data_IF_806531173223
#
_entry.id   IF_806531173223
#
_cell.length_a   1.000
_cell.length_b   1.000
_cell.length_c   1.000
_cell.angle_alpha   90.00
_cell.angle_beta   90.00
_cell.angle_gamma   90.00
#
_symmetry.space_group_name_H-M   'P 1'
#
loop_
_entity.id
_entity.type
_entity.pdbx_description
1 polymer ?
#
# COMPACT_ATOMS: atom_id res chain seq x y z
N UNK A 1 -40.15 49.72 55.81
CA UNK A 1 -40.06 50.26 54.77
C UNK A 1 -39.93 49.07 53.78
N UNK A 2 -40.80 48.88 53.05
CA UNK A 2 -41.12 47.58 52.38
C UNK A 2 -40.70 47.79 50.81
N UNK A 3 -39.60 46.88 50.42
CA UNK A 3 -39.11 46.74 49.01
C UNK A 3 -40.20 46.20 48.51
N UNK A 4 -40.58 47.06 47.30
CA UNK A 4 -42.22 46.45 46.56
C UNK A 4 -41.18 44.96 45.72
N UNK A 5 -41.84 43.97 45.05
CA UNK A 5 -41.72 42.95 44.19
C UNK A 5 -41.62 43.67 42.76
N UNK A 6 -41.89 44.49 42.16
CA UNK A 6 -41.77 45.61 40.92
C UNK A 6 -40.47 45.76 40.25
N UNK A 7 -39.56 46.72 41.00
CA UNK A 7 -38.18 46.76 40.67
C UNK A 7 -37.52 45.87 40.07
N UNK A 8 -37.52 44.50 40.13
CA UNK A 8 -36.67 43.90 39.85
C UNK A 8 -36.27 42.90 37.82
N UNK A 9 -37.69 43.79 36.95
CA UNK A 9 -38.08 43.95 35.66
C UNK A 9 -37.38 44.66 34.45
N UNK A 10 -36.26 45.59 34.81
CA UNK A 10 -35.70 46.19 33.92
C UNK A 10 -34.04 46.32 33.63
N UNK A 11 -33.62 44.88 33.17
CA UNK A 11 -32.54 44.79 32.91
C UNK A 11 -31.84 43.42 32.14
N UNK A 12 -32.66 43.20 31.06
CA UNK A 12 -32.64 42.19 29.88
C UNK A 12 -31.49 42.61 29.44
N UNK A 13 -29.82 42.60 29.49
CA UNK A 13 -28.80 42.79 28.57
C UNK A 13 -28.93 40.75 28.04
N UNK A 14 -29.04 41.26 26.79
CA UNK A 14 -28.81 40.26 25.57
C UNK A 14 -27.64 40.23 25.41
N UNK A 15 -27.45 38.37 26.23
CA UNK A 15 -26.57 38.04 26.00
C UNK A 15 -26.13 36.84 24.69
N UNK A 16 -25.83 38.25 23.60
CA UNK A 16 -25.61 37.11 22.19
C UNK A 16 -24.70 36.31 22.28
N UNK A 17 -24.92 34.54 22.56
CA UNK A 17 -24.13 33.46 22.53
C UNK A 17 -24.28 33.12 21.00
N UNK A 18 -22.94 34.25 20.42
CA UNK A 18 -22.12 33.96 19.16
C UNK A 18 -21.43 32.69 19.41
N UNK A 19 -22.22 31.71 18.62
CA UNK A 19 -21.99 30.34 18.14
C UNK A 19 -20.70 30.22 17.53
N UNK A 20 -19.45 30.59 18.09
CA UNK A 20 -18.22 30.25 17.11
C UNK A 20 -18.89 28.69 16.63
N UNK A 21 -18.73 28.59 15.14
CA UNK A 21 -18.80 27.30 14.48
C UNK A 21 -17.09 27.55 14.26
N UNK A 22 -16.79 26.45 15.33
CA UNK A 22 -14.87 26.34 15.29
C UNK A 22 -14.80 25.02 14.08
N UNK A 23 -14.70 25.75 12.76
CA UNK A 23 -14.16 25.17 11.71
C UNK A 23 -13.20 24.20 12.33
N UNK A 24 -13.11 22.88 11.85
CA UNK A 24 -12.29 22.06 11.74
C UNK A 24 -10.79 22.56 11.56
N UNK A 25 -9.60 23.02 12.62
CA UNK A 25 -8.69 23.27 12.25
C UNK A 25 -7.47 22.27 11.12
N UNK A 26 -8.15 22.58 10.21
CA UNK A 26 -7.11 21.46 9.51
C UNK A 26 -5.35 21.96 9.54
N UNK A 27 -4.65 20.71 10.36
CA UNK A 27 -3.78 20.82 10.42
C UNK A 27 -3.03 21.17 8.88
N UNK A 28 -2.03 21.98 9.45
CA UNK A 28 -1.30 23.15 8.68
C UNK A 28 -0.12 21.99 7.97
N UNK A 29 -0.39 21.62 6.77
CA UNK A 29 0.59 20.67 5.97
C UNK A 29 2.55 21.28 6.75
N UNK A 30 2.91 20.33 7.21
CA UNK A 30 3.91 20.02 8.01
C UNK A 30 5.05 20.92 6.80
N UNK A 31 5.88 21.56 7.21
CA UNK A 31 6.95 21.96 6.42
C UNK A 31 8.03 20.83 5.80
N UNK A 32 8.09 20.62 5.01
CA UNK A 32 9.21 20.28 4.15
C UNK A 32 10.36 19.69 4.93
N UNK A 33 10.77 18.77 5.82
CA UNK A 33 12.07 18.25 6.28
C UNK A 33 12.88 17.45 5.23
N UNK A 34 13.98 18.17 5.62
CA UNK A 34 15.56 18.00 4.95
C UNK A 34 16.44 17.05 5.92
N UNK A 35 16.88 16.01 4.61
CA UNK A 35 17.97 15.15 5.92
C UNK A 35 19.01 16.49 6.40
N UNK A 36 19.16 16.16 7.55
CA UNK A 36 20.18 17.38 8.73
C UNK A 36 21.09 16.74 9.45
N UNK A 37 22.47 17.36 9.34
CA UNK A 37 23.59 16.56 10.38
C UNK A 37 22.86 16.67 11.67
N UNK A 38 21.63 17.75 12.04
CA UNK A 38 21.49 16.72 13.59
C UNK A 38 20.53 16.24 13.88
N UNK A 39 19.41 15.43 12.68
CA UNK A 39 18.30 14.64 12.61
C UNK A 39 19.39 13.14 12.67
N UNK A 40 20.41 13.15 11.55
CA UNK A 40 21.53 12.34 11.94
C UNK A 40 21.73 11.70 13.23
N UNK A 41 22.37 12.68 13.63
CA UNK A 41 22.68 12.41 14.97
C UNK A 41 21.80 12.19 16.13
N UNK A 42 20.86 12.33 16.15
CA UNK A 42 19.40 12.50 16.84
C UNK A 42 19.37 10.53 16.80
N UNK A 43 19.11 10.27 15.19
CA UNK A 43 18.83 9.22 14.65
C UNK A 43 19.67 8.06 15.49
N UNK A 44 20.80 8.10 15.41
CA UNK A 44 22.33 7.13 15.56
C UNK A 44 22.06 7.27 17.27
N UNK A 45 21.89 8.37 17.99
CA UNK A 45 21.43 8.33 19.88
C UNK A 45 20.33 7.20 19.86
N UNK A 46 19.37 6.74 18.87
CA UNK A 46 17.83 6.02 19.18
C UNK A 46 18.41 4.55 18.56
N UNK A 47 19.51 4.84 17.56
CA UNK A 47 20.21 3.37 16.88
C UNK A 47 19.30 2.13 16.08
N UNK A 48 18.28 2.41 16.22
CA UNK A 48 17.14 1.57 15.10
C UNK A 48 16.32 2.31 14.86
N UNK A 49 15.43 1.31 13.94
CA UNK A 49 14.14 1.51 13.57
C UNK A 49 13.42 0.29 13.06
N UNK A 50 12.38 -0.33 13.63
CA UNK A 50 11.54 -1.38 13.40
C UNK A 50 10.38 -0.42 12.65
N UNK A 51 10.44 -1.88 11.37
CA UNK A 51 10.63 -1.48 10.11
C UNK A 51 9.19 -2.85 9.60
N UNK A 52 8.16 -2.43 10.13
CA UNK A 52 6.92 -3.53 9.59
C UNK A 52 6.13 -2.77 8.33
N UNK A 53 6.51 -4.22 7.47
CA UNK A 53 6.12 -4.40 5.87
C UNK A 53 5.48 -5.53 5.34
N UNK A 54 4.76 -5.02 4.51
CA UNK A 54 4.20 -5.97 2.85
C UNK A 54 5.45 -5.66 2.03
N UNK A 55 6.49 -5.66 1.77
CA UNK A 55 7.03 -5.66 0.77
C UNK A 55 7.43 -6.72 1.03
N UNK A 56 8.00 -7.26 -0.31
CA UNK A 56 9.09 -8.35 -0.67
C UNK A 56 10.29 -8.03 0.25
N UNK A 57 10.39 -9.54 1.07
CA UNK A 57 11.52 -9.92 2.13
C UNK A 57 13.14 -9.43 1.30
N UNK A 58 12.83 -9.81 0.48
CA UNK A 58 14.22 -9.87 -0.15
C UNK A 58 15.36 -8.27 0.12
N UNK A 59 13.58 -7.83 -0.52
CA UNK A 59 13.89 -6.34 -1.45
C UNK A 59 13.89 -5.34 0.04
N UNK A 60 12.81 -5.77 1.15
CA UNK A 60 12.97 -5.09 2.40
C UNK A 60 14.21 -4.87 3.21
N UNK A 61 14.88 -6.27 3.05
CA UNK A 61 16.09 -6.58 3.67
C UNK A 61 17.27 -5.76 2.88
N UNK A 62 17.29 -5.65 1.59
CA UNK A 62 18.59 -5.02 0.85
C UNK A 62 18.20 -3.78 1.30
N UNK A 63 16.82 -2.68 1.67
CA UNK A 63 16.71 -1.86 1.57
C UNK A 63 17.74 -1.12 2.66
N UNK A 64 16.90 -2.39 3.72
CA UNK A 64 17.33 -1.72 5.47
C UNK A 64 18.78 -2.31 5.39
N UNK A 65 19.41 -2.56 4.67
CA UNK A 65 20.84 -3.32 4.92
C UNK A 65 21.67 -1.42 4.01
N UNK A 66 21.10 -1.16 2.85
CA UNK A 66 21.63 0.09 2.26
C UNK A 66 21.34 1.37 2.88
N UNK A 67 20.63 1.42 3.97
CA UNK A 67 20.21 2.32 5.00
C UNK A 67 21.56 2.05 5.80
N UNK A 68 21.65 0.97 6.64
CA UNK A 68 22.55 1.06 7.49
C UNK A 68 24.00 1.22 6.97
N UNK A 69 24.28 0.80 5.64
CA UNK A 69 25.52 1.11 4.87
C UNK A 69 25.69 2.92 4.81
N UNK A 70 24.95 3.56 4.47
CA UNK A 70 24.54 5.06 4.47
C UNK A 70 24.82 5.56 5.74
N UNK A 71 23.89 4.97 6.86
CA UNK A 71 24.06 5.65 8.26
C UNK A 71 24.48 4.76 9.37
N UNK A 72 25.72 4.86 9.03
CA UNK A 72 26.38 3.75 10.47
C UNK A 72 26.36 4.02 11.66
N UNK A 73 25.72 3.06 12.27
CA UNK A 73 25.15 3.04 13.93
C UNK A 73 23.72 3.24 14.17
N UNK A 74 23.24 2.99 12.95
CA UNK A 74 21.39 2.92 13.22
C UNK A 74 21.06 1.30 12.66
N UNK A 75 20.54 0.54 13.10
CA UNK A 75 19.98 -0.94 12.80
C UNK A 75 18.55 -0.72 12.21
N UNK A 76 18.14 -1.87 11.31
CA UNK A 76 16.90 -1.93 10.31
C UNK A 76 16.46 -3.22 10.56
N UNK A 77 15.35 -3.39 11.88
CA UNK A 77 14.80 -4.25 11.80
C UNK A 77 13.45 -4.49 11.22
N UNK A 78 13.59 -5.15 10.24
CA UNK A 78 12.58 -5.62 9.00
C UNK A 78 11.48 -6.44 9.54
N UNK A 79 10.70 -6.45 9.61
CA UNK A 79 9.24 -7.22 10.54
C UNK A 79 8.33 -7.26 9.18
N UNK A 80 8.23 -8.21 8.36
CA UNK A 80 7.56 -8.76 7.32
C UNK A 80 6.48 -9.48 7.15
N UNK A 81 5.35 -8.85 6.94
CA UNK A 81 4.00 -9.78 6.84
C UNK A 81 3.19 -9.20 5.84
N UNK A 82 1.91 -10.32 5.70
CA UNK A 82 0.75 -9.85 4.36
C UNK A 82 0.38 -8.42 4.98
N UNK A 83 0.01 -7.68 3.91
CA UNK A 83 -0.58 -6.43 4.01
C UNK A 83 -1.92 -6.08 5.50
N UNK A 84 -2.84 -7.13 5.75
CA UNK A 84 -4.35 -7.13 6.10
C UNK A 84 -3.39 -7.59 7.70
N UNK A 85 -2.56 -8.86 7.82
CA UNK A 85 -1.91 -8.91 9.08
C UNK A 85 -1.06 -8.13 9.59
N UNK A 86 -0.60 -7.25 8.81
CA UNK A 86 0.71 -5.66 9.73
C UNK A 86 -0.77 -5.07 9.75
N UNK A 87 -1.91 -4.60 9.33
CA UNK A 87 -2.82 -3.93 9.78
C UNK A 87 -3.35 -4.42 10.93
N UNK A 88 -4.02 -5.72 10.90
CA UNK A 88 -4.06 -6.05 12.13
C UNK A 88 -3.19 -6.10 13.29
N UNK A 89 -2.16 -6.34 13.11
CA UNK A 89 -1.54 -6.52 14.34
C UNK A 89 -0.64 -4.74 14.85
N UNK A 90 -0.46 -3.85 13.88
CA UNK A 90 -1.05 -2.54 14.50
C UNK A 90 -2.06 -1.93 15.14
N UNK A 91 -3.28 -2.31 15.20
CA UNK A 91 -4.35 -2.39 15.36
C UNK A 91 -4.54 -2.78 16.18
N UNK A 92 -4.05 -4.10 17.08
CA UNK A 92 -4.19 -4.93 18.00
C UNK A 92 -3.65 -3.62 19.26
N UNK A 93 -2.10 -3.74 18.57
CA UNK A 93 -0.67 -3.05 19.56
C UNK A 93 -1.33 -1.63 20.03
N UNK A 94 -2.04 -0.81 19.10
CA UNK A 94 -2.09 0.62 19.63
C UNK A 94 -3.35 0.52 20.40
N UNK A 95 -4.55 -0.08 20.32
CA UNK A 95 -5.17 -0.57 20.97
C UNK A 95 -5.14 -1.15 22.26
N UNK A 96 -3.89 -1.58 22.44
CA UNK A 96 -3.25 -2.10 23.89
C UNK A 96 -2.35 -0.87 24.30
N UNK A 97 -2.28 0.24 23.99
CA UNK A 97 -0.94 0.92 24.25
C UNK A 97 0.24 1.07 23.81
N UNK A 98 0.39 -0.46 23.28
CA UNK A 98 1.52 -0.78 22.54
C UNK A 98 2.64 0.13 21.65
N UNK A 99 3.48 0.46 21.36
CA UNK A 99 4.09 1.60 20.38
C UNK A 99 5.51 0.65 20.31
N UNK A 100 5.78 -0.76 19.28
CA UNK A 100 6.48 -1.17 19.28
C UNK A 100 7.00 -0.75 17.89
N UNK A 101 6.77 -0.07 16.63
CA UNK A 101 7.26 -0.10 15.58
C UNK A 101 7.33 1.29 15.24
N UNK A 102 7.87 1.66 14.25
CA UNK A 102 8.58 2.97 13.87
C UNK A 102 8.11 3.63 12.49
N UNK A 103 8.40 2.63 11.61
CA UNK A 103 7.58 3.10 10.36
C UNK A 103 6.89 1.65 9.68
N UNK A 104 5.52 1.96 9.26
CA UNK A 104 4.70 0.93 8.90
C UNK A 104 4.68 1.08 6.97
N UNK A 105 5.04 0.19 6.40
CA UNK A 105 4.49 0.01 5.10
C UNK A 105 3.62 -0.83 4.82
N UNK A 106 2.21 -0.81 4.02
CA UNK A 106 1.36 -1.61 3.71
C UNK A 106 0.97 -1.54 1.97
N UNK A 107 0.61 -2.34 1.69
CA UNK A 107 -0.18 -2.74 -0.25
C UNK A 107 -1.39 -2.07 -0.33
N UNK A 108 -2.30 -1.07 0.75
CA UNK A 108 -3.37 -0.84 0.78
C UNK A 108 -3.39 0.80 1.36
N UNK A 109 -4.10 1.89 0.68
CA UNK A 109 -4.34 3.11 1.08
C UNK A 109 -5.63 2.67 1.68
N UNK A 110 -6.38 1.85 2.16
CA UNK A 110 -7.55 2.20 3.03
C UNK A 110 -7.15 2.15 4.21
N UNK A 111 -5.94 1.36 4.69
CA UNK A 111 -5.54 1.24 6.29
C UNK A 111 -4.62 2.40 6.75
N UNK A 112 -4.74 3.62 6.02
CA UNK A 112 -4.66 4.79 6.40
C UNK A 112 -5.41 5.64 6.86
N UNK A 113 -6.47 5.65 5.66
CA UNK A 113 -7.64 6.14 6.05
C UNK A 113 -8.22 5.34 7.68
N UNK A 114 -7.96 4.75 7.94
CA UNK A 114 -7.95 4.01 9.27
C UNK A 114 -7.01 4.18 10.42
N UNK A 115 -5.99 4.12 10.05
CA UNK A 115 -5.14 4.77 11.31
C UNK A 115 -5.13 6.12 11.64
N UNK A 116 -5.33 7.26 10.24
CA UNK A 116 -5.55 8.79 10.30
C UNK A 116 -6.91 8.58 11.20
N UNK A 117 -8.02 8.41 11.16
CA UNK A 117 -9.08 8.14 11.87
C UNK A 117 -8.98 7.92 13.30
N UNK A 118 -8.63 6.95 13.57
CA UNK A 118 -7.53 6.43 14.93
C UNK A 118 -6.81 7.67 15.50
N UNK A 119 -6.04 8.43 14.67
CA UNK A 119 -4.65 9.39 15.55
C UNK A 119 -3.66 8.72 15.55
N UNK A 120 -3.65 7.51 14.87
CA UNK A 120 -2.04 6.84 14.71
C UNK A 120 -0.85 7.27 14.16
N UNK A 121 -1.31 8.14 13.61
CA UNK A 121 0.13 8.68 12.58
C UNK A 121 0.84 9.98 12.79
N UNK A 122 1.66 9.97 12.76
CA UNK A 122 2.81 11.24 13.22
C UNK A 122 3.20 12.16 11.93
N UNK A 123 2.71 13.27 11.48
CA UNK A 123 2.75 13.59 10.60
C UNK A 123 4.29 13.98 9.99
N UNK A 124 5.03 13.70 8.45
CA UNK A 124 5.97 13.99 8.67
C UNK A 124 6.10 13.86 6.95
N UNK A 125 6.61 15.26 6.29
CA UNK A 125 6.61 15.54 4.46
C UNK A 125 8.38 15.69 4.57
N UNK A 126 9.18 14.17 3.97
CA UNK A 126 10.37 14.44 3.26
C UNK A 126 10.27 15.79 2.44
N UNK A 127 11.54 16.26 1.93
CA UNK A 127 12.06 17.20 1.16
C UNK A 127 12.04 17.06 -0.32
N UNK A 128 12.16 16.16 -0.63
CA UNK A 128 12.41 15.27 -2.08
C UNK A 128 10.51 14.90 -2.32
N UNK A 129 9.99 14.58 -1.06
CA UNK A 129 8.92 14.15 -1.66
C UNK A 129 8.07 15.59 -2.06
N UNK A 130 7.73 16.85 -1.53
CA UNK A 130 7.53 17.98 -1.59
C UNK A 130 7.76 18.40 -3.16
N UNK A 131 9.47 18.14 -3.16
CA UNK A 131 9.93 18.88 -4.85
C UNK A 131 9.34 17.51 -5.86
N UNK A 132 9.55 16.56 -5.61
CA UNK A 132 9.60 15.21 -6.93
C UNK A 132 7.99 14.49 -6.73
N UNK A 133 7.16 14.70 -6.00
CA UNK A 133 6.36 13.60 -6.45
C UNK A 133 4.94 14.43 -6.41
N UNK A 134 4.20 14.03 -7.16
CA UNK A 134 2.79 14.11 -7.36
C UNK A 134 2.00 14.21 -6.37
N UNK A 135 1.04 15.18 -6.22
CA UNK A 135 0.16 15.56 -5.13
C UNK A 135 -0.54 14.20 -5.10
N UNK A 136 -0.89 13.43 -5.53
CA UNK A 136 -1.36 12.17 -5.80
C UNK A 136 -1.07 11.42 -4.57
N UNK A 137 0.37 11.21 -4.90
CA UNK A 137 1.46 10.16 -4.42
C UNK A 137 1.55 10.39 -2.69
N UNK A 138 0.97 11.68 -2.01
CA UNK A 138 1.16 11.95 -0.62
C UNK A 138 -0.29 12.66 0.04
N UNK A 139 -0.28 12.28 1.34
CA UNK A 139 -1.39 12.74 2.08
C UNK A 139 -1.09 14.17 2.09
N UNK A 140 -1.63 15.44 1.98
CA UNK A 140 -1.71 16.93 1.80
C UNK A 140 -1.15 17.08 3.72
N UNK A 141 -1.66 16.62 4.64
CA UNK A 141 -1.48 16.52 6.33
C UNK A 141 0.10 15.77 6.42
N UNK A 142 0.66 15.64 5.45
CA UNK A 142 2.03 14.86 5.80
C UNK A 142 1.93 13.22 6.39
N UNK A 143 0.78 12.98 6.36
CA UNK A 143 0.49 11.15 7.17
C UNK A 143 0.81 10.05 6.72
N UNK A 144 1.06 9.94 5.39
CA UNK A 144 1.06 9.12 4.61
C UNK A 144 1.83 9.42 3.00
N UNK A 145 2.88 8.77 2.88
CA UNK A 145 3.63 8.99 1.73
C UNK A 145 3.65 7.47 0.90
N UNK A 146 3.08 7.42 -0.80
CA UNK A 146 3.04 6.36 -1.38
C UNK A 146 4.85 5.84 -1.64
N UNK A 147 5.16 4.89 -1.76
CA UNK A 147 6.70 4.32 -1.89
C UNK A 147 6.27 3.69 -3.00
N UNK A 148 5.48 3.24 -3.31
CA UNK A 148 5.93 2.73 -4.75
C UNK A 148 4.12 2.34 -5.66
N UNK A 149 3.88 2.56 -6.68
CA UNK A 149 3.05 1.87 -7.02
C UNK A 149 2.89 0.44 -7.63
N UNK A 150 2.13 -0.82 -7.40
CA UNK A 150 1.94 -1.99 -7.28
C UNK A 150 0.59 -2.26 -8.36
N UNK A 151 1.09 -2.79 -9.33
CA UNK A 151 0.25 -3.34 -10.98
C UNK A 151 0.42 -4.94 -10.86
N UNK A 152 -1.12 -5.20 -10.85
CA UNK A 152 -1.09 -6.75 -10.94
C UNK A 152 -1.84 -7.04 -11.97
N UNK A 153 -1.25 -7.32 -12.80
CA UNK A 153 -1.07 -8.34 -14.34
C UNK A 153 -1.45 -8.73 -14.64
N UNK A 154 -1.39 -9.97 -15.37
CA UNK A 154 -1.39 -11.85 -15.40
C UNK A 154 -0.34 -11.70 -15.37
N UNK A 155 0.35 -13.58 -15.28
CA UNK A 155 1.37 -13.90 -15.14
C UNK A 155 1.46 -15.56 -15.99
N UNK A 156 2.40 -15.32 -16.59
CA UNK A 156 2.27 -16.77 -17.47
C UNK A 156 3.01 -17.90 -17.61
N UNK A 157 3.25 -19.12 -17.20
CA UNK A 157 4.63 -19.93 -17.58
C UNK A 157 4.76 -20.05 -19.20
N UNK A 158 5.94 -20.03 -19.44
CA UNK A 158 6.12 -19.62 -21.04
C UNK A 158 6.39 -21.13 -21.30
N UNK A 159 6.78 -22.02 -20.55
CA UNK A 159 6.88 -23.73 -20.99
C UNK A 159 5.45 -24.13 -20.79
N UNK A 160 4.51 -23.59 -20.23
CA UNK A 160 3.32 -24.17 -20.46
C UNK A 160 2.07 -23.65 -21.38
N UNK A 161 2.66 -22.33 -21.45
CA UNK A 161 1.44 -21.70 -22.98
C UNK A 161 2.28 -20.91 -23.55
N UNK A 162 2.19 -20.76 -24.45
CA UNK A 162 2.87 -19.32 -25.61
C UNK A 162 2.12 -18.50 -25.36
N UNK A 163 2.79 -17.14 -25.67
CA UNK A 163 2.43 -15.79 -25.37
C UNK A 163 1.53 -15.28 -26.19
N UNK A 164 1.14 -15.89 -27.30
CA UNK A 164 0.07 -15.93 -28.55
C UNK A 164 -2.15 -16.62 -28.24
N UNK A 165 -1.29 -17.88 -27.53
CA UNK A 165 -2.35 -18.51 -27.15
C UNK A 165 -3.14 -18.37 -25.68
N UNK A 166 -1.98 -17.16 -24.75
CA UNK A 166 -2.75 -16.74 -23.56
C UNK A 166 -3.32 -15.79 -23.51
N UNK A 167 -4.81 -15.66 -22.17
CA UNK A 167 -5.64 -14.95 -21.99
C UNK A 167 -5.04 -13.32 -21.69
N UNK A 168 -5.72 -12.25 -23.22
CA UNK A 168 -5.67 -11.10 -22.93
C UNK A 168 -6.92 -10.36 -22.13
N UNK A 169 -7.64 -10.40 -21.45
CA UNK A 169 -8.58 -10.04 -21.13
C UNK A 169 -9.14 -11.04 -19.72
N UNK A 170 -9.97 -10.07 -18.80
CA UNK A 170 -10.44 -11.14 -17.81
C UNK A 170 -11.43 -11.67 -18.39
N UNK A 171 -12.58 -11.96 -19.38
CA UNK A 171 -13.49 -12.41 -20.13
C UNK A 171 -12.92 -13.51 -20.28
N UNK A 172 -12.08 -13.51 -20.61
CA UNK A 172 -10.77 -14.75 -21.63
C UNK A 172 -10.77 -16.03 -20.52
N UNK A 173 -10.13 -15.41 -19.43
CA UNK A 173 -10.00 -16.02 -18.49
C UNK A 173 -11.26 -17.32 -17.70
N UNK A 174 -12.55 -16.77 -18.39
CA UNK A 174 -13.51 -17.54 -17.62
C UNK A 174 -14.16 -18.79 -19.01
N UNK A 175 -12.85 -18.97 -20.50
CA UNK A 175 -12.59 -20.02 -20.87
C UNK A 175 -12.87 -21.46 -20.53
N UNK A 176 -13.68 -22.50 -20.46
CA UNK A 176 -13.48 -23.38 -19.87
C UNK A 176 -11.88 -24.25 -20.08
N UNK A 177 -11.10 -23.79 -21.11
CA UNK A 177 -10.04 -24.66 -21.75
C UNK A 177 -8.56 -24.08 -20.63
N UNK A 178 -9.41 -23.39 -19.28
CA UNK A 178 -8.33 -22.31 -18.32
C UNK A 178 -8.35 -23.28 -17.11
N UNK A 179 -9.80 -24.37 -17.11
CA UNK A 179 -10.14 -24.71 -15.97
C UNK A 179 -9.07 -25.19 -15.27
N UNK A 180 -8.37 -25.46 -14.11
CA UNK A 180 -7.33 -25.90 -13.40
C UNK A 180 -6.02 -25.91 -13.32
N UNK A 181 -6.37 -24.39 -14.26
CA UNK A 181 -4.48 -23.69 -14.60
C UNK A 181 -4.25 -22.64 -14.59
N UNK A 182 -5.47 -21.74 -13.64
CA UNK A 182 -4.85 -20.77 -12.73
C UNK A 182 -4.42 -20.78 -11.27
N UNK A 183 -3.77 -19.73 -10.95
CA UNK A 183 -3.60 -19.01 -9.48
C UNK A 183 -3.91 -17.61 -9.19
N UNK A 184 -4.49 -17.34 -7.78
CA UNK A 184 -4.82 -16.79 -7.47
C UNK A 184 -4.28 -16.28 -6.12
N UNK A 185 -4.35 -15.08 -5.38
CA UNK A 185 -3.94 -15.12 -3.61
C UNK A 185 -5.33 -14.46 -3.01
N UNK A 186 -5.40 -14.36 -2.05
CA UNK A 186 -6.94 -14.26 -1.35
C UNK A 186 -6.71 -13.04 -1.17
N UNK A 187 -7.88 -12.42 -1.13
CA UNK A 187 -8.32 -10.65 -0.13
C UNK A 187 -7.67 -10.27 1.18
N UNK A 188 -8.35 -11.66 1.72
CA UNK A 188 -7.94 -11.41 3.47
C UNK A 188 -6.90 -11.65 3.65
N UNK A 189 -5.61 -11.39 2.97
CA UNK A 189 -4.08 -11.68 3.47
C UNK A 189 -3.37 -10.55 2.74
N UNK A 190 -3.71 -10.48 1.80
CA UNK A 190 -2.89 -9.34 0.75
C UNK A 190 -3.65 -7.92 0.62
N UNK A 191 -3.09 -6.54 1.01
CA UNK A 191 -3.90 -5.55 0.62
C UNK A 191 -4.03 -5.43 -1.46
N UNK A 192 -2.83 -6.03 -1.94
CA UNK A 192 -2.24 -5.79 -3.16
C UNK A 192 -3.95 -6.15 -4.01
N UNK A 193 -3.93 -7.45 -2.97
CA UNK A 193 -5.56 -8.48 -4.10
C UNK A 193 -6.49 -8.47 -3.69
N UNK A 194 -6.50 -7.49 -2.32
CA UNK A 194 -7.88 -6.69 -1.37
C UNK A 194 -8.32 -5.74 -3.02
N UNK A 195 -7.22 -4.64 -3.11
CA UNK A 195 -7.28 -3.58 -4.00
C UNK A 195 -8.06 -4.30 -5.75
N UNK A 196 -7.02 -5.18 -6.14
CA UNK A 196 -7.54 -6.16 -7.36
C UNK A 196 -8.76 -6.62 -7.57
N UNK A 197 -8.78 -7.36 -6.53
CA UNK A 197 -10.36 -7.87 -6.30
C UNK A 197 -11.98 -6.79 -6.38
N UNK A 198 -11.74 -6.04 -5.33
CA UNK A 198 -11.96 -4.76 -5.43
C UNK A 198 -12.84 -4.03 -6.95
N UNK A 199 -11.69 -3.47 -7.15
CA UNK A 199 -11.08 -3.32 -9.02
C UNK A 199 -12.38 -3.90 -9.91
N UNK A 200 -11.56 -5.26 -9.84
CA UNK A 200 -12.33 -6.20 -10.69
C UNK A 200 -13.76 -6.01 -10.75
N UNK A 201 -14.15 -6.41 -9.39
CA UNK A 201 -15.70 -6.75 -8.47
C UNK A 201 -16.69 -5.46 -9.58
N UNK A 202 -15.98 -4.30 -9.07
CA UNK A 202 -16.62 -2.61 -9.63
C UNK A 202 -17.02 -2.77 -10.91
N UNK A 203 -15.90 -3.12 -11.79
CA UNK A 203 -15.79 -2.99 -13.19
C UNK A 203 -16.66 -4.18 -14.02
N UNK A 204 -16.07 -5.06 -13.48
CA UNK A 204 -17.06 -6.55 -14.25
C UNK A 204 -18.17 -6.88 -13.07
N UNK A 205 -18.37 -6.84 -12.34
CA UNK A 205 -19.21 -6.91 -11.34
C UNK A 205 -18.55 -8.46 -10.50
N UNK A 206 -19.75 -9.04 -9.24
CA UNK A 206 -19.53 -10.01 -8.95
C UNK A 206 -19.88 -11.37 -9.07
N UNK A 207 -20.54 -11.32 -10.65
CA UNK A 207 -20.90 -12.44 -11.64
C UNK A 207 -19.59 -12.81 -12.27
N UNK A 208 -19.08 -12.28 -12.77
CA UNK A 208 -16.89 -12.66 -13.05
C UNK A 208 -16.53 -13.34 -11.96
N UNK A 209 -16.63 -12.93 -10.44
CA UNK A 209 -15.90 -14.00 -9.71
C UNK A 209 -16.72 -14.87 -9.19
N UNK A 210 -18.03 -15.03 -9.51
CA UNK A 210 -18.91 -16.43 -9.62
C UNK A 210 -18.27 -17.76 -10.40
N UNK A 211 -18.33 -16.75 -11.83
CA UNK A 211 -17.53 -17.92 -13.19
C UNK A 211 -16.50 -18.31 -12.75
N UNK A 212 -15.67 -17.41 -12.36
CA UNK A 212 -14.06 -17.38 -11.86
C UNK A 212 -14.13 -18.78 -11.10
N UNK A 213 -14.64 -18.83 -9.90
CA UNK A 213 -14.73 -19.65 -8.64
C UNK A 213 -14.80 -21.50 -9.64
N UNK A 214 -15.59 -20.91 -11.01
CA UNK A 214 -16.37 -22.32 -10.94
C UNK A 214 -14.98 -23.03 -11.86
N UNK A 215 -13.95 -22.21 -12.21
CA UNK A 215 -12.56 -22.52 -12.91
C UNK A 215 -11.83 -23.24 -12.05
N UNK A 216 -11.69 -23.88 -10.76
CA UNK A 216 -11.12 -24.58 -9.96
C UNK A 216 -9.44 -23.93 -9.84
N UNK A 217 -9.83 -22.57 -9.48
CA UNK A 217 -8.43 -21.45 -9.47
C UNK A 217 -7.84 -21.90 -8.36
N UNK A 218 -6.49 -22.33 -7.78
CA UNK A 218 -5.59 -22.76 -7.24
C UNK A 218 -5.21 -20.85 -6.11
N UNK A 219 -5.70 -21.37 -4.85
CA UNK A 219 -5.65 -20.25 -3.73
C UNK A 219 -4.19 -19.92 -2.79
N UNK A 220 -3.50 -18.93 -2.76
CA UNK A 220 -2.70 -18.85 -1.78
C UNK A 220 -2.82 -17.54 -1.17
N UNK A 221 -2.06 -17.33 0.05
CA UNK A 221 -2.32 -16.49 0.86
C UNK A 221 -1.72 -15.26 0.58
N UNK A 222 -0.26 -15.08 -0.17
CA UNK A 222 0.00 -13.47 -0.51
C UNK A 222 0.25 -13.44 -2.24
N UNK A 223 -0.24 -12.24 -2.61
CA UNK A 223 0.11 -12.00 -3.78
C UNK A 223 1.76 -12.07 -4.27
N UNK A 224 2.80 -12.38 -3.74
CA UNK A 224 4.20 -12.74 -3.41
C UNK A 224 4.53 -14.13 -3.88
N UNK A 225 3.21 -14.87 -3.47
CA UNK A 225 3.26 -16.65 -3.78
C UNK A 225 2.45 -16.76 -5.17
N UNK A 226 2.03 -16.05 -5.91
CA UNK A 226 1.16 -16.22 -7.07
C UNK A 226 2.48 -16.60 -7.73
N UNK A 227 2.82 -15.57 -8.39
CA UNK A 227 4.38 -15.53 -9.18
C UNK A 227 4.98 -16.16 -9.23
N UNK A 228 5.74 -17.43 -7.78
CA UNK A 228 6.11 -18.31 -7.63
C UNK A 228 5.38 -19.74 -7.91
N UNK A 229 4.20 -20.30 -8.44
CA UNK A 229 3.84 -20.87 -8.34
C UNK A 229 3.72 -21.68 -10.06
N UNK A 230 3.33 -20.45 -10.70
CA UNK A 230 3.45 -19.83 -12.01
C UNK A 230 5.24 -20.02 -12.36
N UNK A 231 5.83 -19.56 -11.87
CA UNK A 231 7.32 -20.47 -12.18
C UNK A 231 7.88 -21.73 -11.69
N UNK A 232 7.28 -22.27 -11.13
CA UNK A 232 7.26 -23.53 -10.93
C UNK A 232 6.32 -24.82 -11.46
N UNK A 233 5.56 -23.95 -12.52
CA UNK A 233 4.69 -24.90 -13.34
C UNK A 233 3.76 -25.34 -12.71
N UNK A 234 3.18 -25.42 -11.64
CA UNK A 234 2.07 -25.52 -10.43
C UNK A 234 0.63 -25.11 -11.65
N UNK A 235 0.80 -23.84 -11.76
CA UNK A 235 -0.05 -23.12 -12.81
C UNK A 235 0.56 -22.81 -13.80
N UNK A 236 -0.21 -22.67 -15.12
CA UNK A 236 -0.03 -21.70 -16.17
C UNK A 236 -0.07 -20.36 -16.15
N UNK A 237 -1.14 -20.29 -15.50
CA UNK A 237 -1.71 -18.74 -15.34
C UNK A 237 -1.87 -18.28 -14.00
N UNK A 238 -1.01 -16.89 -13.72
CA UNK A 238 -1.69 -15.87 -12.92
C UNK A 238 -3.11 -14.98 -12.68
N UNK A 239 -3.72 -15.26 -11.90
CA UNK A 239 -4.84 -13.63 -12.55
C UNK A 239 -4.78 -12.61 -12.04
N UNK A 240 -4.07 -12.41 -11.05
CA UNK A 240 -3.47 -11.54 -10.24
C UNK A 240 -2.02 -11.81 -9.20
N UNK A 241 -1.69 -10.50 -8.88
CA UNK A 241 -0.32 -10.76 -8.30
C UNK A 241 0.56 -9.98 -8.79
N UNK A 242 2.08 -9.95 -8.13
CA UNK A 242 3.32 -9.10 -7.94
C UNK A 242 3.78 -9.26 -9.16
N UNK A 243 3.15 -8.37 -10.10
CA UNK A 243 3.33 -8.47 -11.53
C UNK A 243 5.49 -8.24 -11.68
N UNK A 244 5.69 -7.49 -10.70
CA UNK A 244 7.45 -6.94 -10.38
C UNK A 244 8.14 -7.99 -9.94
N UNK A 245 7.75 -9.41 -9.44
CA UNK A 245 8.16 -10.55 -9.64
C UNK A 245 8.61 -11.27 -10.74
N UNK A 246 7.34 -11.46 -11.61
CA UNK A 246 7.44 -12.06 -12.91
C UNK A 246 8.42 -11.52 -13.55
N UNK A 247 8.58 -10.31 -13.76
CA UNK A 247 8.90 -9.45 -14.39
C UNK A 247 10.64 -9.77 -13.95
N UNK A 248 11.13 -10.00 -12.63
CA UNK A 248 12.19 -10.24 -11.88
C UNK A 248 13.13 -11.78 -12.71
N UNK A 249 11.38 -12.65 -12.11
CA UNK A 249 11.60 -14.16 -12.84
C UNK A 249 12.01 -14.06 -14.24
N UNK A 250 11.97 -13.71 -15.22
CA UNK A 250 11.91 -13.56 -16.44
C UNK A 250 13.41 -12.90 -16.83
N UNK A 251 13.46 -12.19 -16.18
CA UNK A 251 15.29 -11.84 -16.40
C UNK A 251 15.86 -12.68 -15.60
N UNK A 252 15.70 -13.05 -14.52
CA UNK A 252 16.61 -14.23 -14.17
C UNK A 252 16.37 -15.58 -14.65
N UNK A 253 16.25 -15.50 -16.00
CA UNK A 253 16.02 -16.56 -16.85
C UNK A 253 14.72 -17.66 -16.77
N UNK A 254 14.07 -17.19 -15.85
CA UNK A 254 12.92 -18.23 -15.14
C UNK A 254 11.47 -17.91 -16.65
N UNK A 255 10.91 -18.97 -16.69
CA UNK A 255 9.89 -19.13 -18.01
C UNK A 255 8.65 -18.56 -17.76
N UNK A 256 9.08 -17.50 -17.37
CA UNK A 256 7.35 -16.64 -16.92
C UNK A 256 7.69 -15.06 -17.55
N UNK A 257 6.19 -14.59 -18.05
CA UNK A 257 5.96 -13.16 -18.46
C UNK A 257 4.68 -12.87 -18.15
N UNK A 258 4.67 -11.54 -18.42
CA UNK A 258 3.08 -10.50 -17.62
C UNK A 258 2.80 -10.33 -18.89
N UNK A 259 1.42 -10.24 -19.11
CA UNK A 259 0.16 -9.76 -19.58
C UNK A 259 -0.68 -9.10 -18.94
N UNK A 260 -1.06 -7.89 -19.24
CA UNK A 260 -1.76 -6.57 -19.23
C UNK A 260 -2.86 -6.41 -19.83
N UNK A 261 -3.98 -6.98 -19.12
CA UNK A 261 -5.65 -6.94 -19.33
C UNK A 261 -6.04 -6.18 -19.81
N UNK A 262 -7.12 -6.22 -21.53
CA UNK A 262 -7.12 -5.34 -22.22
C UNK A 262 -8.36 -4.43 -21.55
N UNK A 263 -9.60 -4.69 -20.57
CA UNK A 263 -9.93 -3.99 -19.82
C UNK A 263 -9.14 -3.18 -19.16
N UNK A 264 -8.25 -3.21 -18.49
CA UNK A 264 -7.78 -2.38 -17.21
C UNK A 264 -6.61 -3.28 -16.46
N UNK A 265 -5.52 -3.03 -15.85
CA UNK A 265 -4.84 -3.61 -14.69
C UNK A 265 -5.12 -3.14 -13.46
N UNK A 266 -5.60 -4.15 -12.87
CA UNK A 266 -5.45 -3.47 -11.15
C UNK A 266 -4.40 -3.05 -10.53
N UNK A 267 -4.95 -1.72 -10.01
CA UNK A 267 -3.42 -0.86 -9.11
C UNK A 267 -3.68 -0.66 -7.95
N UNK A 268 -2.64 -0.05 -6.55
CA UNK A 268 -2.64 -0.03 -5.78
C UNK A 268 -1.53 0.94 -5.35
N UNK A 269 -1.82 1.49 -4.96
CA UNK A 269 -0.50 2.74 -4.18
C UNK A 269 -0.27 1.84 -3.06
N UNK A 270 1.39 1.73 -2.47
CA UNK A 270 1.62 1.60 -1.17
C UNK A 270 2.20 2.29 -0.52
N UNK A 271 1.47 2.32 0.97
CA UNK A 271 1.65 3.25 1.28
C UNK A 271 2.71 3.17 2.25
N UNK A 272 3.77 4.13 3.10
CA UNK A 272 4.41 4.00 3.89
C UNK A 272 3.63 5.36 5.33
N UNK A 273 4.18 5.08 6.28
CA UNK A 273 3.47 6.00 7.79
C UNK A 273 4.43 5.75 8.37
N UNK A 274 4.82 6.98 9.35
CA UNK A 274 5.59 7.41 10.44
C UNK A 274 4.16 6.91 12.07
N UNK A 275 4.64 6.23 12.66
CA UNK A 275 3.70 5.91 14.08
C UNK A 275 3.49 6.81 15.11
N UNK A 276 2.68 7.53 15.37
CA UNK A 276 2.49 8.18 16.86
C UNK A 276 3.13 7.24 18.12
N UNK A 277 4.13 7.97 19.03
CA UNK A 277 4.88 7.11 19.56
C UNK A 277 5.51 6.01 19.39
N UNK A 278 6.26 6.27 17.52
CA UNK A 278 7.49 5.02 17.35
C UNK A 278 8.66 5.24 18.51
N UNK A 279 8.80 4.31 19.27
CA UNK A 279 10.01 4.28 19.43
C UNK A 279 11.21 5.33 19.65
N UNK A 280 11.39 4.99 18.33
CA UNK A 280 12.64 5.97 17.38
C UNK A 280 12.19 6.77 16.39
N UNK A 281 11.78 7.94 17.02
CA UNK A 281 11.21 8.70 16.30
C UNK A 281 11.83 9.27 15.36
N UNK A 282 13.28 10.08 15.50
CA UNK A 282 14.43 10.58 14.70
C UNK A 282 14.50 9.40 13.52
N UNK A 283 15.15 8.19 14.28
CA UNK A 283 15.06 7.43 13.17
C UNK A 283 13.90 7.00 12.21
N UNK A 284 13.08 6.98 12.95
CA UNK A 284 11.92 6.50 11.70
C UNK A 284 12.27 7.96 10.67
N UNK A 285 11.70 9.50 11.44
CA UNK A 285 11.64 10.29 10.22
C UNK A 285 13.28 10.11 9.13
N UNK A 286 14.23 10.18 9.41
CA UNK A 286 15.35 9.60 8.34
C UNK A 286 14.95 8.15 7.79
N UNK A 287 14.74 6.91 8.46
CA UNK A 287 14.86 6.04 7.62
C UNK A 287 12.95 6.33 6.52
N UNK A 288 12.42 7.13 6.41
CA UNK A 288 11.24 7.40 6.21
C UNK A 288 11.83 8.40 5.11
N UNK A 289 12.56 9.92 5.34
CA UNK A 289 13.00 10.52 4.48
C UNK A 289 14.10 9.92 3.34
N UNK A 290 14.99 8.88 3.71
CA UNK A 290 15.83 8.12 2.50
C UNK A 290 15.08 7.09 1.78
N UNK A 291 14.12 6.56 2.33
CA UNK A 291 13.15 5.76 1.51
C UNK A 291 12.62 6.38 0.45
N UNK A 292 12.21 7.67 0.24
CA UNK A 292 11.85 8.01 -0.63
C UNK A 292 12.12 9.14 -1.56
N UNK A 293 13.56 9.35 -1.10
CA UNK A 293 14.51 10.06 -1.63
C UNK A 293 14.99 9.32 -3.10
N UNK A 294 15.43 10.24 -3.65
CA UNK A 294 15.56 9.46 -5.41
C UNK A 294 16.64 8.06 -5.28
N UNK A 295 17.30 7.99 -4.54
CA UNK A 295 18.17 7.08 -3.52
C UNK A 295 17.64 5.86 -3.56
N UNK A 296 17.01 5.72 -2.54
CA UNK A 296 16.02 5.02 -2.04
C UNK A 296 14.91 4.22 -2.89
N UNK A 297 14.36 5.34 -4.01
CA UNK A 297 13.59 5.31 -4.90
C UNK A 297 14.16 4.48 -6.07
N UNK A 298 15.13 4.80 -6.49
CA UNK A 298 16.05 4.07 -7.85
C UNK A 298 16.06 2.80 -7.44
N UNK A 299 16.78 2.59 -6.19
CA UNK A 299 16.88 1.28 -5.83
C UNK A 299 15.42 0.57 -5.60
N UNK A 300 14.40 1.09 -5.36
CA UNK A 300 12.96 0.24 -5.81
C UNK A 300 12.78 -0.10 -7.34
N UNK A 301 12.94 0.99 -8.06
CA UNK A 301 13.18 0.74 -9.77
C UNK A 301 14.31 -0.68 -9.86
N UNK A 302 15.33 -0.40 -9.59
CA UNK A 302 16.90 -0.94 -10.55
C UNK A 302 16.62 -2.67 -9.79
N UNK A 303 16.34 -3.02 -8.11
CA UNK A 303 16.20 -4.32 -7.63
C UNK A 303 15.25 -4.86 -7.68
N UNK A 304 13.93 -3.86 -7.35
CA UNK A 304 12.80 -4.78 -7.48
C UNK A 304 11.53 -4.99 -8.51
N UNK A 305 12.08 -4.08 -9.59
CA UNK A 305 11.13 -3.53 -11.00
C UNK A 305 9.89 -3.10 -10.78
N UNK A 306 9.76 -2.14 -9.75
CA UNK A 306 8.34 -1.66 -9.03
C UNK A 306 8.45 0.12 -10.01
N UNK A 307 7.22 0.31 -9.96
CA UNK A 307 6.62 2.04 -10.07
C UNK A 307 7.03 2.73 -9.27
N UNK A 308 8.10 3.80 -9.01
CA UNK A 308 7.92 4.60 -8.68
C UNK A 308 7.63 6.26 -8.33
N UNK A 309 6.91 7.05 -7.06
CA UNK A 309 6.54 7.72 -7.72
C UNK A 309 7.54 9.04 -7.51
N UNK A 310 8.73 9.05 -7.17
CA UNK A 310 9.97 10.23 -7.31
C UNK A 310 10.25 10.21 -8.92
N UNK A 311 9.64 11.55 -9.40
CA UNK A 311 10.07 11.99 -10.81
C UNK A 311 11.28 11.96 -11.56
N UNK A 312 12.51 12.06 -10.35
CA UNK A 312 13.57 11.71 -10.83
C UNK A 312 14.17 10.50 -10.90
N UNK A 313 13.44 9.74 -10.44
CA UNK A 313 13.94 8.26 -10.85
C UNK A 313 13.69 7.82 -12.53
N UNK A 314 15.04 6.86 -12.42
CA UNK A 314 15.46 5.84 -14.41
C UNK A 314 14.72 5.07 -13.97
N UNK A 315 13.35 5.16 -15.25
CA UNK A 315 12.59 3.28 -15.50
C UNK A 315 13.97 2.72 -16.26
N UNK A 316 13.26 1.17 -15.85
CA UNK A 316 14.31 0.71 -16.52
C UNK A 316 13.71 0.29 -17.61
N UNK A 317 14.74 0.05 -18.69
CA UNK A 317 14.88 -0.51 -19.94
C UNK A 317 14.13 -1.77 -19.73
N UNK A 318 13.27 -2.47 -20.81
CA UNK A 318 12.41 -3.31 -20.76
C UNK A 318 11.27 -3.60 -19.90
N UNK A 319 10.83 -3.05 -19.24
CA UNK A 319 9.56 -2.85 -17.82
C UNK A 319 8.93 -1.84 -18.57
N UNK A 320 7.56 -2.29 -18.93
CA UNK A 320 6.49 -1.34 -19.84
C UNK A 320 6.32 -0.09 -18.50
N UNK A 321 6.62 0.84 -19.31
CA UNK A 321 6.14 2.12 -18.83
C UNK A 321 4.78 2.30 -17.81
N UNK A 322 4.68 2.83 -16.67
CA UNK A 322 3.17 2.83 -15.95
C UNK A 322 2.18 4.02 -16.70
N UNK A 323 2.44 5.00 -17.57
CA UNK A 323 1.78 5.80 -18.23
C UNK A 323 0.96 4.70 -19.37
N UNK A 324 2.39 3.62 -20.16
CA UNK A 324 1.80 3.19 -21.06
C UNK A 324 0.92 1.85 -20.76
N UNK A 325 0.49 1.37 -19.45
CA UNK A 325 -0.45 0.65 -18.70
C UNK A 325 -2.06 1.37 -18.76
N UNK A 326 -2.72 0.27 -19.29
CA UNK A 326 -4.34 0.97 -18.92
C UNK A 326 -4.71 0.50 -17.75
N UNK A 327 -4.67 1.48 -16.71
CA UNK A 327 -5.20 1.17 -15.27
C UNK A 327 -6.35 1.07 -15.09
N UNK A 328 -6.64 0.38 -14.10
CA UNK A 328 -7.97 0.76 -13.13
C UNK A 328 -8.02 1.76 -12.76
N UNK A 329 -9.24 2.74 -11.94
CA UNK A 329 -9.03 3.49 -11.07
C UNK A 329 -9.00 3.10 -9.49
N UNK A 330 -7.87 3.52 -8.52
CA UNK A 330 -8.03 3.10 -7.22
C UNK A 330 -9.17 4.08 -6.67
N UNK A 331 -9.81 3.23 -5.64
CA UNK A 331 -10.80 3.80 -4.81
C UNK A 331 -10.60 3.25 -3.05
N UNK A 332 -9.61 4.16 -2.60
CA UNK A 332 -9.23 3.26 -0.80
C UNK A 332 -10.29 3.32 -0.52
N UNK A 333 -11.07 4.55 -0.18
CA UNK A 333 -12.50 4.95 0.47
C UNK A 333 -13.47 3.62 -0.04
N UNK A 334 -13.36 3.27 -0.75
CA UNK A 334 -14.34 2.00 -1.54
C UNK A 334 -13.59 0.86 -0.75
N UNK A 335 -12.59 0.38 -0.67
CA UNK A 335 -11.90 -0.36 -0.09
C UNK A 335 -12.52 -0.43 1.07
N UNK A 336 -11.99 0.76 1.70
CA UNK A 336 -12.25 0.61 3.16
C UNK A 336 -13.87 0.30 3.66
N UNK A 337 -14.45 0.94 2.76
CA UNK A 337 -16.18 0.43 3.21
C UNK A 337 -16.52 -0.96 2.94
N UNK A 338 -16.13 -1.79 1.95
CA UNK A 338 -16.45 -2.83 1.14
C UNK A 338 -15.29 -3.96 1.50
N UNK A 339 -14.24 -3.75 2.19
CA UNK A 339 -13.34 -4.79 2.68
C UNK A 339 -13.88 -6.08 2.95
N UNK A 340 -14.84 -6.38 4.01
CA UNK A 340 -15.24 -7.25 5.09
C UNK A 340 -16.19 -7.39 3.29
N UNK A 341 -17.39 -6.98 2.71
CA UNK A 341 -17.99 -7.72 1.81
C UNK A 341 -17.13 -8.29 0.82
N UNK A 342 -15.92 -7.85 0.72
CA UNK A 342 -15.05 -8.64 -0.70
C UNK A 342 -14.47 -9.66 0.15
N UNK A 343 -14.01 -9.56 0.87
CA UNK A 343 -13.81 -10.93 2.06
C UNK A 343 -14.81 -12.37 2.17
N UNK A 344 -16.35 -11.82 2.74
CA UNK A 344 -17.03 -12.51 2.69
C UNK A 344 -17.40 -13.48 1.63
N UNK A 345 -17.97 -12.61 0.22
CA UNK A 345 -18.26 -13.21 -0.88
C UNK A 345 -17.19 -13.35 -1.53
N UNK A 346 -16.40 -12.94 -1.86
CA UNK A 346 -14.56 -13.92 -2.03
C UNK A 346 -14.56 -15.35 -1.34
N UNK A 347 -14.96 -15.75 -0.43
CA UNK A 347 -14.90 -17.01 0.39
C UNK A 347 -16.02 -17.64 -0.26
N UNK A 348 -16.86 -17.34 -0.13
CA UNK A 348 -18.55 -17.49 -0.08
C UNK A 348 -18.17 -18.52 -1.36
N UNK A 349 -17.93 -18.21 -2.68
CA UNK A 349 -17.38 -18.04 -3.85
C UNK A 349 -16.12 -19.19 -4.02
N UNK A 350 -15.15 -19.02 -3.63
CA UNK A 350 -14.40 -19.86 -4.16
C UNK A 350 -14.45 -21.39 -2.68
N UNK A 351 -14.95 -21.11 -1.76
CA UNK A 351 -14.99 -22.24 -0.60
C UNK A 351 -13.64 -22.37 0.25
N UNK A 352 -13.10 -20.66 0.26
CA UNK A 352 -12.25 -20.54 1.41
C UNK A 352 -12.11 -19.91 2.22
#
# INVERSE_FOLDING_TARGET
>A
MAFSRRDVLKGSTAFAVGTIFASPLRAAVPPPDPITPALIEAAKKEGKVVFYTAMDLQFAEHLGKAFEQKFPGISVRVERSGAERVFQRVGQEYKSNIHAVDVVNTADQSHVIVWKREGWLAPYLPEEVAKYYDKKYYDPDGLALTTRVLVSAFGINTNLLKMEDAPKSFAELLDPKWKGKMVKAHPAYSGTIMNATFEIARELGWGYFEKLAKQNVLQVQSATDVPKRIALGERAIMIDGASYLVIRGKESGQPVDVIYPSEGTPVATSPSVVMIGAPSPSAARLFQNWMHAREGQQMLVDYARQYSPHSQTVEKPGVRKLADIKLMAEDPAGVEKGAEEVKRRYSEYFKV
#
